data_IF_391494426108
#
_entry.id   IF_391494426108
#
_cell.length_a   1.000
_cell.length_b   1.000
_cell.length_c   1.000
_cell.angle_alpha   90.00
_cell.angle_beta   90.00
_cell.angle_gamma   90.00
#
_symmetry.space_group_name_H-M   'P 1'
#
loop_
_entity.id
_entity.type
_entity.pdbx_description
1 polymer ?
#
# COMPACT_ATOMS: atom_id res chain seq x y z
N UNK A 1 -14.55 12.58 69.55
CA UNK A 1 -14.26 14.00 69.26
C UNK A 1 -12.74 13.45 69.13
N UNK A 2 -12.54 13.18 67.58
CA UNK A 2 -11.12 13.63 67.40
C UNK A 2 -10.81 13.64 65.48
N UNK A 3 -10.57 14.47 64.92
CA UNK A 3 -10.75 15.05 63.39
C UNK A 3 -9.63 14.04 62.41
N UNK A 4 -10.67 14.10 61.43
CA UNK A 4 -9.73 13.01 60.72
C UNK A 4 -9.12 14.55 59.59
N UNK A 5 -7.76 14.38 59.22
CA UNK A 5 -7.11 14.76 58.56
C UNK A 5 -7.33 14.03 56.96
N UNK A 6 -7.58 14.30 55.82
CA UNK A 6 -7.34 14.07 54.91
C UNK A 6 -6.51 14.86 53.93
N UNK A 7 -5.15 14.61 53.00
CA UNK A 7 -4.33 15.31 52.51
C UNK A 7 -4.92 15.77 51.14
N UNK A 8 -5.27 16.70 50.31
CA UNK A 8 -5.32 16.83 49.08
C UNK A 8 -3.89 16.22 48.62
N UNK A 9 -3.89 15.13 47.76
CA UNK A 9 -2.75 15.17 46.60
C UNK A 9 -3.48 16.08 45.05
N UNK A 10 -3.02 16.92 45.27
CA UNK A 10 -2.92 17.67 43.96
C UNK A 10 -2.02 16.89 42.96
N UNK A 11 -3.04 16.12 42.19
CA UNK A 11 -2.11 15.52 40.55
C UNK A 11 -1.89 16.44 39.61
N UNK A 12 -0.36 17.13 39.88
CA UNK A 12 -0.07 17.57 38.71
C UNK A 12 -0.42 16.94 37.16
N UNK A 13 -1.04 17.08 36.37
CA UNK A 13 -0.91 16.97 35.20
C UNK A 13 0.08 17.56 34.44
N UNK A 14 1.37 16.62 34.41
CA UNK A 14 2.35 17.34 32.97
C UNK A 14 1.64 17.34 32.02
N UNK A 15 0.77 18.36 31.05
CA UNK A 15 0.63 17.75 30.28
C UNK A 15 1.96 17.88 29.29
N UNK A 16 2.19 17.23 28.72
CA UNK A 16 3.59 16.73 27.12
C UNK A 16 3.00 17.83 26.40
N UNK A 17 3.66 19.23 26.33
CA UNK A 17 3.23 19.48 24.94
C UNK A 17 3.99 18.88 24.03
N UNK A 18 3.50 18.49 23.36
CA UNK A 18 4.08 18.13 21.85
C UNK A 18 4.80 19.49 21.24
N UNK A 19 6.06 19.53 20.98
CA UNK A 19 6.72 20.88 20.77
C UNK A 19 6.63 20.55 19.20
N UNK A 20 6.16 21.21 18.45
CA UNK A 20 5.86 21.20 16.92
C UNK A 20 7.54 21.56 16.60
N UNK A 21 7.50 19.99 15.66
CA UNK A 21 9.50 20.69 15.02
C UNK A 21 9.39 22.04 14.52
N UNK A 22 10.83 22.28 15.01
CA UNK A 22 11.24 23.37 14.08
C UNK A 22 11.68 23.22 13.26
N UNK A 23 10.87 24.30 12.22
CA UNK A 23 11.10 24.14 10.52
C UNK A 23 12.58 24.35 10.34
N UNK A 24 12.88 23.61 9.49
CA UNK A 24 11.97 22.45 8.86
C UNK A 24 12.12 21.09 9.87
N UNK A 25 11.14 20.78 8.66
CA UNK A 25 10.38 19.77 9.86
C UNK A 25 11.27 18.42 9.99
N UNK A 26 12.52 18.27 10.65
CA UNK A 26 13.52 17.26 10.40
C UNK A 26 13.46 17.04 11.73
N UNK A 27 14.20 15.26 11.76
CA UNK A 27 14.48 14.48 13.03
C UNK A 27 15.57 13.48 13.00
N UNK A 28 17.01 13.40 13.50
CA UNK A 28 18.12 12.56 13.50
C UNK A 28 19.15 13.23 13.45
N UNK A 29 19.02 14.98 13.26
CA UNK A 29 20.32 15.80 13.49
C UNK A 29 19.78 17.17 14.66
N UNK A 30 20.60 17.61 15.53
CA UNK A 30 20.06 18.72 16.02
C UNK A 30 20.30 20.10 15.10
N UNK A 31 19.55 21.25 14.37
CA UNK A 31 19.54 22.31 13.51
C UNK A 31 20.57 22.96 13.66
N UNK A 32 21.62 23.35 14.80
CA UNK A 32 22.82 23.66 14.99
C UNK A 32 23.84 22.96 13.81
N UNK A 33 24.13 21.60 13.73
CA UNK A 33 24.77 21.11 12.86
C UNK A 33 23.70 21.15 11.48
N UNK A 34 22.81 21.81 10.98
CA UNK A 34 22.24 21.20 9.58
C UNK A 34 22.39 22.56 9.11
N UNK A 35 22.41 23.97 10.41
CA UNK A 35 22.55 24.97 9.61
C UNK A 35 23.54 25.32 8.79
N UNK A 36 24.85 24.50 7.90
CA UNK A 36 25.94 24.83 7.56
C UNK A 36 25.24 24.18 5.92
N UNK A 37 24.53 22.95 6.17
CA UNK A 37 24.37 22.46 4.88
C UNK A 37 23.44 23.28 3.63
N UNK A 38 23.79 23.73 2.51
CA UNK A 38 22.99 24.47 1.10
C UNK A 38 21.56 23.64 1.17
N UNK A 39 20.84 22.91 1.47
CA UNK A 39 19.26 21.74 1.77
C UNK A 39 18.28 22.88 2.53
N UNK A 40 19.53 23.08 4.23
CA UNK A 40 18.59 23.74 5.33
C UNK A 40 18.45 25.02 4.77
N UNK A 41 19.64 25.67 4.20
CA UNK A 41 19.66 26.77 3.74
C UNK A 41 18.60 27.11 2.98
N UNK A 42 18.10 26.38 1.94
CA UNK A 42 17.53 26.46 0.53
C UNK A 42 15.52 26.61 1.25
N UNK A 43 15.16 25.68 2.39
CA UNK A 43 14.37 25.25 3.14
C UNK A 43 13.68 26.63 3.80
N UNK A 44 15.07 27.40 4.82
CA UNK A 44 15.09 28.96 5.96
C UNK A 44 14.65 29.87 4.88
N UNK A 45 15.38 29.66 3.74
CA UNK A 45 14.43 30.68 2.59
C UNK A 45 12.94 30.86 1.94
N UNK A 46 12.60 29.63 2.09
CA UNK A 46 10.84 30.05 1.98
C UNK A 46 9.85 29.76 2.73
N UNK A 47 10.74 29.62 4.17
CA UNK A 47 10.11 29.38 5.51
C UNK A 47 8.79 30.22 5.33
N UNK A 48 8.45 31.35 4.79
CA UNK A 48 7.53 32.23 4.92
C UNK A 48 6.57 32.26 3.95
N UNK A 49 7.29 31.85 2.60
CA UNK A 49 6.60 31.97 1.70
C UNK A 49 4.91 31.43 1.34
N UNK A 50 4.37 32.28 0.88
CA UNK A 50 2.52 32.14 0.77
C UNK A 50 2.50 31.88 -0.72
N UNK A 51 1.14 31.42 -1.24
CA UNK A 51 0.25 31.62 -2.45
C UNK A 51 0.17 33.10 -2.57
N UNK A 52 0.47 33.14 -3.76
CA UNK A 52 -0.30 34.62 -3.92
C UNK A 52 -1.73 34.82 -4.25
N UNK A 53 -2.56 33.57 -4.01
CA UNK A 53 -3.90 34.11 -4.01
C UNK A 53 -4.48 32.65 -2.47
N UNK A 54 -4.53 32.94 -1.88
CA UNK A 54 -5.08 32.16 -0.48
C UNK A 54 -6.07 31.19 -1.22
N UNK A 55 -5.69 29.61 -0.73
CA UNK A 55 -6.43 28.50 -1.83
C UNK A 55 -7.91 29.04 -0.33
N UNK A 56 -9.18 29.28 -1.50
CA UNK A 56 -9.79 29.23 -0.48
C UNK A 56 -10.52 28.05 -0.12
N UNK A 57 -10.25 27.13 0.83
CA UNK A 57 -11.13 26.20 1.34
C UNK A 57 -12.54 26.23 1.27
N UNK A 58 -12.99 25.67 0.48
CA UNK A 58 -14.53 25.67 -0.09
C UNK A 58 -15.22 24.95 1.23
N UNK A 59 -16.37 25.73 1.33
CA UNK A 59 -17.52 25.58 2.36
C UNK A 59 -18.19 24.55 1.49
N UNK A 60 -18.06 23.41 2.07
CA UNK A 60 -18.59 22.01 0.96
C UNK A 60 -18.32 21.04 1.70
N UNK A 61 -18.78 20.18 2.44
CA UNK A 61 -19.05 19.26 3.25
C UNK A 61 -18.39 18.60 4.46
N UNK A 62 -18.67 18.69 5.79
CA UNK A 62 -18.01 17.94 6.68
C UNK A 62 -17.74 16.52 6.58
N UNK A 63 -16.78 16.00 5.26
CA UNK A 63 -16.57 15.05 5.43
C UNK A 63 -14.81 15.24 5.62
N UNK A 64 -14.50 13.60 6.36
CA UNK A 64 -13.16 13.72 6.32
C UNK A 64 -12.20 13.84 4.77
N UNK A 65 -11.47 14.85 4.68
CA UNK A 65 -10.59 14.86 3.15
C UNK A 65 -9.41 14.42 2.68
N UNK A 66 -9.79 13.19 2.00
CA UNK A 66 -8.05 12.53 1.88
C UNK A 66 -7.90 13.40 0.91
N UNK A 67 -6.87 14.15 1.15
CA UNK A 67 -5.97 15.27 0.26
C UNK A 67 -5.40 14.10 -1.07
N UNK A 68 -4.50 12.94 -0.33
CA UNK A 68 -3.49 12.04 -1.28
C UNK A 68 -4.89 11.45 -2.14
N UNK A 69 -5.55 10.45 -1.55
CA UNK A 69 -6.64 9.61 -2.38
C UNK A 69 -7.20 10.78 -3.59
N UNK A 70 -7.35 11.80 -3.04
CA UNK A 70 -8.45 12.85 -4.03
C UNK A 70 -6.86 13.47 -5.08
N UNK A 71 -5.64 13.42 -4.72
CA UNK A 71 -4.94 14.24 -5.64
C UNK A 71 -4.12 12.68 -7.19
N UNK A 72 -4.54 11.57 -6.15
CA UNK A 72 -3.98 10.05 -7.43
C UNK A 72 -5.22 9.70 -8.13
N UNK A 73 -6.47 10.09 -7.54
CA UNK A 73 -7.54 9.81 -8.62
C UNK A 73 -7.54 10.94 -9.59
N UNK A 74 -7.27 12.16 -9.13
CA UNK A 74 -7.36 13.18 -10.22
C UNK A 74 -5.82 13.15 -11.35
N UNK A 75 -5.01 12.80 -10.54
CA UNK A 75 -3.97 12.53 -11.67
C UNK A 75 -4.10 11.49 -13.02
N UNK A 76 -5.32 9.92 -12.29
CA UNK A 76 -5.35 9.09 -13.05
C UNK A 76 -7.14 9.20 -14.06
N UNK A 77 -7.35 10.31 -13.78
CA UNK A 77 -8.43 10.84 -14.79
C UNK A 77 -7.95 11.59 -15.91
N UNK A 78 -8.13 11.15 -16.87
CA UNK A 78 -7.29 11.85 -18.30
C UNK A 78 -7.99 12.97 -18.83
N UNK A 79 -8.94 13.10 -18.70
CA UNK A 79 -9.84 14.80 -18.52
C UNK A 79 -9.80 15.63 -17.05
N UNK A 80 -9.22 15.35 -16.57
CA UNK A 80 -9.07 16.47 -15.19
C UNK A 80 -9.43 17.64 -15.55
N UNK A 81 -10.62 18.29 -15.17
CA UNK A 81 -10.33 19.52 -15.58
C UNK A 81 -9.36 20.75 -13.96
N UNK A 82 -9.72 21.91 -14.42
CA UNK A 82 -9.32 23.02 -13.58
C UNK A 82 -10.11 22.94 -11.94
N UNK A 83 -11.47 22.77 -12.37
CA UNK A 83 -12.60 22.07 -11.16
C UNK A 83 -12.16 20.81 -10.04
N UNK A 84 -11.52 20.30 -10.56
CA UNK A 84 -10.92 19.05 -10.43
C UNK A 84 -10.09 19.43 -9.24
N UNK A 85 -8.79 19.97 -9.83
CA UNK A 85 -7.58 20.65 -8.90
C UNK A 85 -7.95 21.22 -8.01
N UNK A 86 -8.83 22.23 -8.24
CA UNK A 86 -8.95 23.44 -7.34
C UNK A 86 -9.83 22.53 -6.10
N UNK A 87 -10.44 21.22 -5.98
CA UNK A 87 -10.81 20.46 -5.19
C UNK A 87 -9.53 19.84 -4.52
N UNK A 88 -8.49 19.53 -5.11
CA UNK A 88 -7.67 18.31 -4.54
C UNK A 88 -7.22 20.05 -4.06
N UNK A 89 -6.32 20.60 -4.49
CA UNK A 89 -5.80 21.62 -3.40
C UNK A 89 -6.52 22.12 -1.87
N UNK A 90 -7.96 23.05 -2.42
CA UNK A 90 -9.05 23.07 -1.11
C UNK A 90 -8.79 21.98 -0.02
N UNK A 91 -9.20 20.63 -0.40
CA UNK A 91 -8.70 19.54 0.12
C UNK A 91 -7.04 19.63 1.45
N UNK A 92 -6.18 19.42 0.34
CA UNK A 92 -4.87 19.56 0.52
C UNK A 92 -4.38 20.55 1.84
N UNK A 93 -4.98 21.99 1.40
CA UNK A 93 -4.80 22.85 2.36
C UNK A 93 -5.69 23.20 3.34
N UNK A 94 -6.75 22.77 3.53
CA UNK A 94 -7.50 22.45 4.58
C UNK A 94 -7.14 21.26 5.85
N UNK A 95 -6.18 20.09 4.92
CA UNK A 95 -5.87 18.96 5.92
C UNK A 95 -4.19 19.08 6.34
N UNK A 96 -4.06 20.41 5.72
CA UNK A 96 -2.00 20.62 5.91
C UNK A 96 -1.40 19.68 5.45
N UNK A 97 -1.86 18.95 4.39
CA UNK A 97 -1.38 17.46 3.87
C UNK A 97 0.24 18.33 2.46
N UNK A 98 0.94 18.36 3.47
CA UNK A 98 2.12 19.27 2.78
C UNK A 98 2.90 18.16 1.82
N UNK A 99 2.76 16.76 1.57
CA UNK A 99 3.27 16.14 0.76
C UNK A 99 2.02 16.58 -0.43
N UNK A 100 1.09 16.34 -1.00
CA UNK A 100 0.19 16.85 -1.68
C UNK A 100 0.16 17.81 -2.24
N UNK A 101 0.46 19.18 -1.26
CA UNK A 101 1.01 20.26 -1.76
C UNK A 101 2.08 21.05 -2.53
N UNK A 102 3.32 20.15 -1.89
CA UNK A 102 4.36 19.87 -2.59
C UNK A 102 4.42 19.44 -4.24
N UNK A 103 3.57 17.89 -3.93
CA UNK A 103 3.21 17.92 -5.41
C UNK A 103 2.26 18.65 -6.29
N UNK A 104 1.72 19.20 -5.85
CA UNK A 104 0.73 20.08 -6.71
C UNK A 104 1.11 21.15 -7.15
N UNK A 105 2.37 21.82 -6.51
CA UNK A 105 3.11 23.06 -6.42
C UNK A 105 3.96 22.40 -8.02
N UNK A 106 4.75 21.59 -7.21
CA UNK A 106 5.76 21.21 -8.12
C UNK A 106 5.67 20.86 -9.29
N UNK A 107 4.64 20.18 -9.88
CA UNK A 107 4.12 19.37 -10.93
C UNK A 107 3.12 20.41 -11.38
N UNK A 108 2.75 21.42 -11.05
CA UNK A 108 1.93 22.53 -11.95
C UNK A 108 0.14 21.77 -11.98
N UNK A 109 -0.34 20.52 -11.47
CA UNK A 109 -1.70 20.36 -11.61
C UNK A 109 -2.29 21.56 -11.11
N UNK A 110 -3.06 21.92 -12.04
CA UNK A 110 -4.77 23.01 -12.43
C UNK A 110 -3.46 24.53 -12.17
N UNK A 111 -2.11 24.29 -12.34
CA UNK A 111 -1.41 25.82 -12.57
C UNK A 111 -0.05 25.86 -13.09
N UNK A 112 0.50 26.81 -13.57
CA UNK A 112 2.26 26.80 -13.23
C UNK A 112 2.71 26.49 -12.30
N UNK A 113 3.82 25.65 -12.20
CA UNK A 113 4.37 25.38 -11.61
C UNK A 113 5.26 26.54 -10.45
N UNK A 114 5.28 26.01 -9.50
CA UNK A 114 5.49 27.43 -7.83
C UNK A 114 6.51 26.32 -6.95
N UNK A 115 7.90 26.45 -7.40
CA UNK A 115 8.83 25.50 -6.78
C UNK A 115 9.30 26.32 -5.51
N UNK A 116 9.30 27.43 -5.31
CA UNK A 116 9.55 28.07 -3.87
C UNK A 116 8.63 27.68 -3.02
N UNK A 117 7.35 27.91 -3.12
CA UNK A 117 5.99 26.79 -2.59
C UNK A 117 5.84 25.64 -2.47
N UNK A 118 6.75 24.83 -3.34
CA UNK A 118 6.98 23.41 -3.25
C UNK A 118 7.88 22.91 -2.40
N UNK A 119 9.03 23.66 -2.29
CA UNK A 119 9.89 23.37 -1.12
C UNK A 119 9.28 24.04 0.12
N UNK A 120 9.15 24.95 0.41
CA UNK A 120 8.23 25.42 1.41
C UNK A 120 7.18 23.75 2.41
N UNK A 121 6.84 23.37 1.25
CA UNK A 121 5.64 22.37 1.79
C UNK A 121 6.47 21.06 2.43
N UNK A 122 7.31 20.49 1.33
CA UNK A 122 8.67 19.74 1.38
C UNK A 122 9.35 19.86 2.53
N UNK A 123 9.70 21.18 2.61
CA UNK A 123 10.31 21.34 3.89
C UNK A 123 9.56 21.32 5.51
N UNK A 124 8.28 21.57 5.29
CA UNK A 124 7.22 21.49 6.39
C UNK A 124 6.95 19.87 6.35
N UNK A 125 7.26 18.59 5.63
CA UNK A 125 7.18 17.01 5.43
C UNK A 125 8.09 16.72 6.55
N UNK A 126 7.70 15.98 7.77
CA UNK A 126 8.19 15.36 9.03
C UNK A 126 9.11 14.15 8.30
N UNK A 127 10.57 14.33 8.32
CA UNK A 127 11.65 13.50 7.85
C UNK A 127 12.79 13.44 8.79
N UNK A 128 13.13 11.92 7.94
CA UNK A 128 14.50 11.74 8.81
C UNK A 128 15.23 13.02 7.57
N UNK A 129 16.65 13.43 8.32
CA UNK A 129 17.58 14.13 7.56
C UNK A 129 17.91 13.86 6.37
N UNK A 130 18.28 12.53 6.09
CA UNK A 130 18.56 12.09 4.56
C UNK A 130 17.60 12.38 3.50
N UNK A 131 16.09 11.41 4.00
CA UNK A 131 15.13 11.64 3.04
C UNK A 131 14.85 13.68 2.81
N UNK A 132 14.57 14.14 3.75
CA UNK A 132 14.46 15.96 3.14
C UNK A 132 15.50 16.02 2.81
N UNK A 133 17.14 15.86 3.09
CA UNK A 133 18.09 16.49 1.90
C UNK A 133 17.71 15.42 0.16
N UNK A 134 17.56 14.21 0.27
CA UNK A 134 17.43 14.13 -1.00
C UNK A 134 15.63 14.79 -1.63
N UNK A 135 14.75 14.96 -0.94
CA UNK A 135 13.77 15.40 -1.43
C UNK A 135 13.89 17.35 -2.38
N UNK A 136 14.13 17.87 -1.19
CA UNK A 136 15.04 19.38 -1.32
C UNK A 136 15.65 19.51 -2.79
N UNK A 137 17.04 18.49 -2.60
CA UNK A 137 17.62 18.21 -4.18
C UNK A 137 16.79 17.74 -5.54
N UNK A 138 15.96 17.16 -5.00
CA UNK A 138 15.12 16.64 -6.09
C UNK A 138 14.00 17.74 -7.15
N UNK A 139 13.34 18.42 -6.06
CA UNK A 139 12.77 19.49 -6.29
C UNK A 139 13.97 20.49 -6.98
N UNK A 140 14.59 20.81 -6.79
CA UNK A 140 16.14 21.44 -7.17
C UNK A 140 16.12 21.00 -8.92
N UNK A 141 16.85 20.13 -9.00
CA UNK A 141 16.70 19.76 -10.32
C UNK A 141 15.50 19.65 -11.17
N UNK A 142 14.29 19.35 -10.86
CA UNK A 142 13.17 19.61 -11.54
C UNK A 142 13.04 21.46 -11.58
N UNK A 143 13.08 22.21 -10.93
CA UNK A 143 13.04 23.52 -10.52
C UNK A 143 14.12 23.90 -11.70
N UNK A 144 15.31 23.72 -11.80
CA UNK A 144 16.42 23.53 -13.15
C UNK A 144 16.49 23.40 -14.28
N UNK A 145 15.40 22.70 -14.44
CA UNK A 145 15.02 21.39 -15.82
C UNK A 145 16.01 20.12 -16.01
N UNK A 146 16.56 19.94 -15.07
CA UNK A 146 17.72 18.58 -15.14
C UNK A 146 17.00 17.89 -14.96
N UNK A 147 15.61 17.26 -14.40
CA UNK A 147 14.68 16.72 -14.52
C UNK A 147 13.57 17.08 -14.69
N UNK A 148 12.71 16.30 -15.35
CA UNK A 148 11.21 16.80 -16.51
C UNK A 148 10.31 15.72 -15.73
N UNK A 149 10.55 14.42 -15.11
CA UNK A 149 9.87 13.62 -14.44
C UNK A 149 8.67 14.36 -13.53
N UNK A 150 7.79 13.83 -13.21
CA UNK A 150 6.27 14.39 -11.93
C UNK A 150 7.18 13.97 -10.42
N UNK A 151 7.52 15.30 -10.00
CA UNK A 151 7.63 14.67 -8.24
C UNK A 151 6.69 14.28 -7.73
N UNK A 152 6.99 13.21 -7.02
CA UNK A 152 5.66 11.99 -6.13
C UNK A 152 6.38 12.41 -4.54
N UNK A 153 5.79 12.38 -3.86
CA UNK A 153 6.37 12.47 -2.16
C UNK A 153 6.83 11.09 -1.97
N UNK A 154 6.89 9.61 -2.60
CA UNK A 154 7.00 8.79 -2.52
C UNK A 154 8.40 8.42 -3.41
N UNK A 155 8.41 9.66 -3.75
CA UNK A 155 10.11 8.90 -4.36
C UNK A 155 11.44 8.94 -3.34
N UNK A 156 11.28 9.76 -2.62
CA UNK A 156 12.22 10.25 -1.59
C UNK A 156 11.92 9.80 -0.57
N UNK A 157 11.21 8.26 -0.28
CA UNK A 157 10.61 7.42 0.83
C UNK A 157 11.43 6.32 1.44
N UNK A 158 12.09 7.07 2.53
CA UNK A 158 13.12 5.57 2.92
C UNK A 158 12.21 4.88 4.16
N UNK A 159 12.19 5.92 5.64
CA UNK A 159 10.92 5.01 6.93
C UNK A 159 9.51 4.86 6.29
N UNK A 160 8.80 5.92 7.97
CA UNK A 160 7.77 5.91 7.53
C UNK A 160 6.42 6.29 6.65
N UNK A 161 7.24 6.86 5.89
CA UNK A 161 6.67 7.13 4.97
C UNK A 161 6.55 6.20 3.69
N UNK A 162 7.76 5.16 3.48
CA UNK A 162 7.38 3.97 2.57
C UNK A 162 6.18 3.14 2.72
N UNK A 163 6.18 3.05 4.11
CA UNK A 163 4.66 2.56 4.27
C UNK A 163 3.49 3.06 3.77
N UNK A 164 3.47 4.03 4.47
CA UNK A 164 2.52 5.01 3.95
C UNK A 164 2.10 5.18 2.23
N UNK A 165 3.00 5.25 1.49
CA UNK A 165 3.48 5.33 0.12
C UNK A 165 2.80 3.98 -0.40
N UNK A 166 3.66 3.06 -0.03
CA UNK A 166 2.62 1.29 -0.07
C UNK A 166 1.39 1.03 -0.06
N UNK A 167 1.09 1.61 0.91
CA UNK A 167 -0.61 1.55 1.21
C UNK A 167 -1.37 2.55 0.59
N UNK A 168 -1.02 3.80 0.06
CA UNK A 168 -1.84 4.38 -1.27
C UNK A 168 -1.70 3.82 -2.29
N UNK A 169 -0.48 3.43 -3.14
CA UNK A 169 -0.54 2.42 -4.25
C UNK A 169 -0.70 1.46 -4.43
N UNK A 170 -1.34 0.74 -3.04
CA UNK A 170 -2.58 -0.73 -3.00
C UNK A 170 -4.13 -0.15 -2.98
N UNK A 171 -4.36 1.26 -2.09
CA UNK A 171 -5.48 1.75 -2.49
C UNK A 171 -6.10 1.82 -3.73
N UNK A 172 -5.15 2.33 -4.53
CA UNK A 172 -5.31 3.15 -6.04
C UNK A 172 -5.24 1.55 -6.94
N UNK A 173 -4.44 0.82 -6.74
CA UNK A 173 -4.49 -1.03 -7.07
C UNK A 173 -5.26 -1.75 -6.98
N UNK A 174 -6.51 -1.31 -5.91
CA UNK A 174 -8.00 -2.04 -5.30
C UNK A 174 -8.90 -1.37 -6.01
N UNK A 175 -8.86 -0.13 -6.33
CA UNK A 175 -9.74 0.82 -6.74
C UNK A 175 -9.82 0.24 -8.72
N UNK A 176 -8.62 0.20 -9.39
CA UNK A 176 -8.52 -0.50 -10.39
C UNK A 176 -8.69 -2.02 -10.52
N UNK A 177 -8.44 -2.83 -9.75
CA UNK A 177 -9.06 -4.32 -9.62
C UNK A 177 -10.59 -4.33 -9.85
N UNK A 178 -10.86 -3.16 -8.89
CA UNK A 178 -12.70 -3.56 -8.60
C UNK A 178 -13.39 -2.80 -9.99
N UNK A 179 -12.58 -1.75 -10.38
CA UNK A 179 -13.10 -1.43 -11.41
C UNK A 179 -13.38 -1.82 -12.75
N UNK A 180 -11.74 -2.74 -13.14
CA UNK A 180 -11.97 -4.01 -13.95
C UNK A 180 -12.92 -5.11 -13.68
N UNK A 181 -13.23 -5.61 -12.78
CA UNK A 181 -13.88 -6.34 -12.69
C UNK A 181 -15.43 -6.02 -12.40
N UNK A 182 -15.85 -5.07 -12.20
CA UNK A 182 -17.01 -4.43 -12.25
C UNK A 182 -17.93 -4.85 -13.41
N UNK A 183 -16.48 -3.66 -14.57
CA UNK A 183 -16.64 -3.43 -16.07
C UNK A 183 -16.90 -4.44 -16.48
N UNK A 184 -16.01 -5.77 -16.17
CA UNK A 184 -16.11 -7.04 -16.90
C UNK A 184 -17.52 -7.75 -16.43
N UNK A 185 -18.33 -8.08 -15.26
CA UNK A 185 -19.47 -8.18 -14.89
C UNK A 185 -20.51 -7.86 -15.22
N UNK A 186 -21.03 -6.28 -15.63
CA UNK A 186 -22.00 -5.38 -16.02
C UNK A 186 -22.95 -6.22 -16.74
N UNK A 187 -22.73 -7.27 -17.77
CA UNK A 187 -23.34 -8.33 -18.53
C UNK A 187 -23.69 -9.25 -18.46
N UNK A 188 -23.20 -10.05 -16.73
CA UNK A 188 -23.61 -11.25 -16.25
C UNK A 188 -24.49 -11.76 -15.33
N UNK A 189 -25.10 -13.27 -15.21
CA UNK A 189 -26.23 -12.98 -15.03
C UNK A 189 -25.57 -13.46 -13.61
N UNK A 190 -26.93 -13.73 -12.06
CA UNK A 190 -26.72 -14.25 -11.11
C UNK A 190 -25.81 -14.70 -10.65
N UNK A 191 -25.94 -15.69 -11.51
CA UNK A 191 -25.19 -17.06 -10.92
C UNK A 191 -23.44 -16.59 -11.32
N UNK A 192 -23.91 -16.25 -12.15
CA UNK A 192 -22.19 -16.04 -12.90
C UNK A 192 -21.50 -15.28 -11.33
N UNK A 193 -21.99 -13.57 -11.11
CA UNK A 193 -21.67 -12.65 -10.32
C UNK A 193 -21.47 -13.34 -9.07
N UNK A 194 -22.53 -14.37 -8.50
CA UNK A 194 -22.23 -15.17 -7.02
C UNK A 194 -20.91 -15.95 -7.36
N UNK A 195 -20.87 -16.72 -8.37
CA UNK A 195 -19.80 -17.23 -8.60
C UNK A 195 -18.41 -16.47 -8.62
N UNK A 196 -18.16 -15.63 -8.67
CA UNK A 196 -17.14 -14.52 -8.74
C UNK A 196 -17.11 -13.52 -7.79
N UNK A 197 -18.13 -13.73 -6.75
CA UNK A 197 -17.93 -12.71 -5.45
C UNK A 197 -17.15 -14.07 -4.48
N UNK A 198 -17.77 -14.99 -4.62
CA UNK A 198 -17.34 -16.03 -4.13
C UNK A 198 -15.84 -16.20 -3.66
N UNK A 199 -15.09 -16.62 -5.37
CA UNK A 199 -13.90 -16.63 -5.78
C UNK A 199 -13.19 -15.41 -5.13
N UNK A 200 -13.71 -14.61 -5.06
CA UNK A 200 -13.24 -12.76 -4.75
C UNK A 200 -13.15 -12.99 -3.14
N UNK A 201 -13.87 -13.37 -2.58
CA UNK A 201 -14.26 -13.33 -1.17
C UNK A 201 -12.77 -14.47 -0.50
N UNK A 202 -12.73 -15.68 -1.16
CA UNK A 202 -12.06 -16.51 -1.15
C UNK A 202 -10.57 -16.35 -1.40
N UNK A 203 -10.01 -15.77 -2.26
CA UNK A 203 -8.75 -15.00 -2.44
C UNK A 203 -8.40 -13.35 -1.20
N UNK A 204 -9.50 -13.00 -1.16
CA UNK A 204 -9.17 -12.16 0.13
C UNK A 204 -9.04 -12.97 1.09
N UNK A 205 -9.74 -13.65 1.28
CA UNK A 205 -8.99 -14.73 2.98
C UNK A 205 -7.91 -15.22 3.18
N UNK A 206 -7.65 -16.08 1.31
CA UNK A 206 -6.33 -16.39 1.64
C UNK A 206 -4.95 -15.73 1.56
N UNK A 207 -5.20 -14.47 0.45
CA UNK A 207 -4.23 -13.05 0.77
C UNK A 207 -3.71 -12.63 2.25
N UNK A 208 -5.08 -12.41 2.73
CA UNK A 208 -4.78 -11.56 4.24
C UNK A 208 -3.98 -13.30 5.10
N UNK A 209 -4.51 -14.44 5.10
CA UNK A 209 -3.56 -15.37 5.44
C UNK A 209 -2.33 -15.88 5.45
N UNK A 210 -1.71 -15.31 4.14
CA UNK A 210 -0.68 -15.19 3.59
C UNK A 210 0.33 -14.14 4.88
N UNK A 211 -0.47 -12.99 4.34
CA UNK A 211 -0.14 -11.68 5.37
C UNK A 211 0.30 -11.92 7.01
N UNK A 212 -0.64 -12.57 7.33
CA UNK A 212 -0.80 -12.77 8.55
C UNK A 212 0.49 -13.94 9.35
N UNK A 213 0.35 -15.03 8.70
CA UNK A 213 1.49 -16.15 9.00
C UNK A 213 2.20 -16.37 8.13
N UNK A 214 2.82 -16.21 6.72
CA UNK A 214 3.67 -16.54 5.98
C UNK A 214 4.38 -15.32 5.40
N UNK A 215 4.22 -13.86 6.22
CA UNK A 215 5.15 -12.99 6.14
C UNK A 215 5.98 -12.32 7.64
N UNK A 216 6.72 -12.05 7.50
CA UNK A 216 7.45 -11.89 8.53
C UNK A 216 6.47 -10.68 9.36
N UNK A 217 6.38 -9.69 10.06
CA UNK A 217 5.99 -8.73 11.02
C UNK A 217 7.33 -7.98 11.78
N UNK A 218 8.00 -8.75 12.09
CA UNK A 218 9.51 -7.99 12.81
C UNK A 218 9.51 -6.63 12.66
N UNK A 219 9.15 -5.57 11.64
CA UNK A 219 9.42 -4.67 11.43
C UNK A 219 8.69 -3.58 10.45
N UNK A 220 9.16 -2.38 10.67
CA UNK A 220 8.36 -1.60 10.11
C UNK A 220 7.95 -1.39 8.32
N UNK A 221 9.09 -1.49 7.85
CA UNK A 221 10.30 -1.86 6.24
C UNK A 221 8.42 -3.31 6.08
N UNK A 222 8.45 -4.29 6.94
CA UNK A 222 7.77 -5.39 6.70
C UNK A 222 6.16 -4.79 6.59
N UNK A 223 5.68 -4.37 6.40
CA UNK A 223 4.28 -2.97 6.49
C UNK A 223 4.49 -3.08 4.91
N UNK A 224 5.68 -2.58 4.34
CA UNK A 224 5.16 -2.62 2.73
C UNK A 224 5.07 -3.83 2.19
N UNK A 225 5.78 -4.71 2.29
CA UNK A 225 6.05 -6.33 2.48
C UNK A 225 4.58 -7.09 2.24
N UNK A 226 4.10 -6.53 3.39
CA UNK A 226 2.70 -7.28 3.83
C UNK A 226 1.66 -6.73 2.79
N UNK A 227 1.71 -5.42 2.45
CA UNK A 227 1.18 -4.97 1.31
C UNK A 227 0.63 -5.87 0.08
N UNK A 228 2.36 -5.33 -0.35
CA UNK A 228 2.78 -6.09 -1.71
C UNK A 228 2.33 -7.35 -2.09
N UNK A 229 2.49 -8.45 -0.32
CA UNK A 229 2.13 -9.93 -0.92
C UNK A 229 0.49 -9.66 -0.74
N UNK A 230 -0.33 -9.05 -0.36
CA UNK A 230 -1.90 -9.23 -0.09
C UNK A 230 -1.82 -8.77 -1.93
N UNK A 231 -1.14 -7.66 -2.23
CA UNK A 231 -1.62 -7.25 -3.49
C UNK A 231 -1.22 -8.06 -5.39
N UNK A 232 -0.49 -9.14 -4.45
CA UNK A 232 0.12 -9.93 -5.26
C UNK A 232 -0.55 -10.75 -5.68
N UNK A 233 -1.42 -11.24 -4.87
CA UNK A 233 -2.53 -12.22 -5.07
C UNK A 233 -3.62 -11.69 -5.40
N UNK A 234 -4.09 -10.50 -5.20
CA UNK A 234 -5.47 -9.97 -5.79
C UNK A 234 -5.03 -9.45 -7.21
N UNK A 235 -4.42 -9.25 -7.53
CA UNK A 235 -3.80 -8.52 -8.76
C UNK A 235 -3.78 -10.05 -9.30
N UNK A 236 -3.13 -10.84 -9.47
CA UNK A 236 -3.21 -12.58 -9.89
C UNK A 236 -4.57 -12.94 -9.94
N UNK A 237 -5.22 -13.06 -9.38
CA UNK A 237 -7.01 -12.93 -9.26
C UNK A 237 -7.57 -12.58 -10.41
N UNK A 238 -7.32 -11.06 -10.44
CA UNK A 238 -7.64 -10.08 -11.56
C UNK A 238 -7.63 -10.64 -12.40
N UNK A 239 -6.40 -10.66 -12.92
CA UNK A 239 -5.78 -11.05 -14.16
C UNK A 239 -6.09 -12.45 -14.74
N UNK A 240 -5.63 -13.65 -13.75
CA UNK A 240 -6.67 -14.82 -14.18
C UNK A 240 -8.46 -14.66 -14.37
N UNK A 241 -8.87 -14.07 -13.93
CA UNK A 241 -10.16 -13.81 -14.52
C UNK A 241 -10.81 -12.82 -15.32
N UNK A 242 -9.88 -12.15 -16.15
CA UNK A 242 -9.72 -11.27 -17.26
C UNK A 242 -9.12 -12.46 -18.60
N UNK A 243 -7.73 -13.17 -17.84
CA UNK A 243 -7.52 -13.84 -18.87
C UNK A 243 -8.40 -14.30 -19.94
N UNK A 244 -9.35 -15.54 -18.60
CA UNK A 244 -10.19 -16.77 -18.96
C UNK A 244 -11.18 -15.95 -19.50
N UNK A 245 -11.88 -14.45 -19.43
CA UNK A 245 -12.90 -13.80 -20.09
C UNK A 245 -12.30 -13.87 -21.66
N UNK A 246 -11.06 -13.66 -21.73
CA UNK A 246 -10.22 -12.87 -22.97
C UNK A 246 -9.87 -14.62 -24.13
N UNK A 247 -10.52 -15.22 -23.64
CA UNK A 247 -10.05 -16.58 -23.92
C UNK A 247 -8.91 -17.42 -24.25
N UNK A 248 -7.97 -16.83 -22.35
CA UNK A 248 -7.18 -17.50 -22.43
C UNK A 248 -6.64 -18.27 -20.94
N UNK A 249 -8.74 -18.85 -20.75
CA UNK A 249 -8.53 -20.08 -19.70
C UNK A 249 -7.05 -21.10 -19.90
N UNK A 250 -7.12 -21.57 -18.53
CA UNK A 250 -5.93 -22.84 -18.36
C UNK A 250 -6.14 -23.75 -19.30
N UNK A 251 -4.80 -24.50 -19.61
CA UNK A 251 -5.09 -25.39 -20.06
C UNK A 251 -4.13 -26.84 -19.90
N UNK A 252 -4.70 -27.28 -18.43
CA UNK A 252 -3.88 -28.42 -18.18
C UNK A 252 -4.79 -29.35 -17.92
N UNK A 253 -4.50 -30.54 -18.48
CA UNK A 253 -4.71 -32.25 -18.56
C UNK A 253 -4.85 -32.60 -16.86
N UNK A 254 -6.16 -33.03 -16.30
CA UNK A 254 -6.21 -33.82 -15.31
C UNK A 254 -4.85 -34.54 -14.78
N UNK A 255 -4.30 -35.39 -15.50
CA UNK A 255 -2.70 -36.05 -15.18
C UNK A 255 -1.89 -34.87 -14.39
N UNK A 256 -1.71 -33.51 -15.62
CA UNK A 256 -0.97 -32.55 -14.81
C UNK A 256 -1.30 -32.08 -13.69
N UNK A 257 -3.06 -31.99 -13.44
CA UNK A 257 -3.29 -31.42 -11.87
C UNK A 257 -2.63 -32.64 -11.27
N UNK A 258 -2.97 -34.00 -11.06
CA UNK A 258 -2.33 -34.74 -10.30
C UNK A 258 -1.04 -34.86 -10.11
N UNK A 259 -0.35 -34.22 -11.12
CA UNK A 259 1.47 -34.32 -10.96
C UNK A 259 1.41 -33.21 -9.99
N UNK A 260 1.15 -31.89 -10.15
CA UNK A 260 1.10 -30.80 -9.46
C UNK A 260 0.89 -31.26 -8.03
N UNK A 261 -0.35 -31.56 -7.80
CA UNK A 261 -1.09 -32.09 -6.54
C UNK A 261 -0.27 -32.85 -5.59
N UNK A 262 0.46 -33.80 -6.47
CA UNK A 262 1.17 -34.48 -5.21
C UNK A 262 2.54 -34.11 -5.19
N UNK A 263 3.27 -33.10 -6.01
CA UNK A 263 4.07 -31.86 -5.91
C UNK A 263 4.15 -31.38 -4.47
N UNK A 264 3.02 -30.48 -4.75
CA UNK A 264 2.84 -29.25 -3.80
C UNK A 264 2.45 -30.20 -2.33
N UNK A 265 2.13 -31.27 -2.11
CA UNK A 265 1.17 -32.11 -1.18
C UNK A 265 3.05 -32.21 -0.44
N UNK A 266 3.73 -33.28 -1.70
CA UNK A 266 5.02 -33.35 -0.85
C UNK A 266 6.13 -32.35 -0.07
N UNK A 267 5.84 -31.03 -0.81
CA UNK A 267 6.67 -29.92 -0.41
C UNK A 267 5.93 -29.59 0.77
N UNK A 268 4.69 -29.42 0.76
CA UNK A 268 3.69 -28.97 2.09
C UNK A 268 4.71 -30.08 3.09
N UNK A 269 4.46 -30.91 2.97
CA UNK A 269 5.11 -32.51 3.86
C UNK A 269 6.02 -32.10 4.54
N UNK A 270 7.02 -31.89 3.56
CA UNK A 270 8.26 -32.27 4.06
C UNK A 270 8.93 -30.41 5.17
N UNK A 271 7.93 -29.48 4.63
CA UNK A 271 8.12 -28.21 4.64
C UNK A 271 7.83 -28.76 6.79
N UNK A 272 5.97 -29.36 6.69
CA UNK A 272 5.73 -29.60 8.13
C UNK A 272 6.68 -30.41 8.87
N UNK A 273 6.97 -31.15 8.17
CA UNK A 273 8.27 -32.07 8.92
C UNK A 273 9.37 -31.74 9.69
N UNK A 274 10.37 -31.05 8.63
CA UNK A 274 11.67 -30.54 9.15
C UNK A 274 11.18 -29.23 9.88
N UNK A 275 10.46 -28.62 10.40
CA UNK A 275 10.30 -27.24 11.24
C UNK A 275 9.85 -27.69 12.33
N UNK A 276 10.52 -26.92 13.75
CA UNK A 276 9.39 -27.38 14.94
C UNK A 276 8.32 -26.17 15.04
N UNK A 277 7.59 -27.08 16.03
CA UNK A 277 6.05 -26.41 15.72
C UNK A 277 6.24 -24.77 16.85
N UNK A 278 7.20 -24.95 17.49
CA UNK A 278 7.31 -23.76 19.13
C UNK A 278 8.15 -22.94 18.54
N UNK A 279 9.09 -23.03 17.18
CA UNK A 279 10.00 -21.87 16.92
C UNK A 279 9.81 -21.09 16.05
N UNK A 280 9.50 -19.68 16.06
CA UNK A 280 9.82 -18.85 14.56
C UNK A 280 11.07 -19.26 13.85
N UNK A 281 10.80 -19.51 12.48
CA UNK A 281 11.98 -20.08 11.53
C UNK A 281 12.71 -18.79 10.47
N UNK A 282 11.15 -18.30 10.23
CA UNK A 282 11.72 -16.72 9.59
C UNK A 282 11.39 -15.56 10.14
N UNK A 283 11.61 -15.15 10.90
CA UNK A 283 11.15 -13.86 12.12
C UNK A 283 9.90 -13.87 12.52
N UNK A 284 8.81 -13.98 11.97
CA UNK A 284 7.14 -14.27 12.88
C UNK A 284 6.64 -15.59 12.62
N UNK A 285 7.25 -16.24 11.06
CA UNK A 285 6.40 -17.19 10.53
C UNK A 285 6.43 -18.79 11.27
N UNK A 286 5.68 -19.13 11.49
CA UNK A 286 5.29 -20.37 12.03
C UNK A 286 4.25 -21.41 11.36
N UNK A 287 4.63 -22.72 11.72
CA UNK A 287 4.79 -23.92 11.01
C UNK A 287 2.91 -24.02 10.92
N UNK A 288 2.36 -23.67 12.03
CA UNK A 288 0.84 -23.39 12.42
C UNK A 288 0.33 -22.60 11.52
N UNK A 289 1.04 -21.70 11.39
CA UNK A 289 0.80 -20.21 10.81
C UNK A 289 0.17 -21.48 8.90
N UNK A 290 1.44 -21.71 8.14
CA UNK A 290 1.46 -22.15 6.85
C UNK A 290 0.29 -23.00 7.19
N UNK A 291 -0.09 -24.21 8.07
CA UNK A 291 -1.25 -25.12 7.93
C UNK A 291 -2.67 -23.96 7.48
N UNK A 292 -2.88 -23.14 8.07
CA UNK A 292 -3.55 -22.25 8.05
C UNK A 292 -3.95 -21.65 7.00
N UNK A 293 -2.87 -21.23 6.34
CA UNK A 293 -2.99 -20.33 5.33
C UNK A 293 -2.55 -21.82 3.82
N UNK A 294 -2.65 -22.72 4.26
CA UNK A 294 -2.95 -23.93 3.19
C UNK A 294 -4.37 -24.01 3.19
N UNK A 295 -5.27 -24.22 4.46
CA UNK A 295 -6.06 -24.39 3.91
C UNK A 295 -6.83 -23.36 3.53
N UNK A 296 -6.73 -22.42 3.42
CA UNK A 296 -7.41 -21.26 3.03
C UNK A 296 -7.03 -21.06 1.60
N UNK A 297 -6.19 -21.52 1.28
CA UNK A 297 -5.70 -21.75 -0.23
C UNK A 297 -6.63 -22.62 -0.54
N UNK A 298 -7.04 -23.86 -0.12
CA UNK A 298 -7.65 -25.14 -0.76
C UNK A 298 -9.21 -24.73 -0.65
N UNK A 299 -9.79 -23.79 0.06
CA UNK A 299 -10.78 -22.70 -0.03
C UNK A 299 -11.15 -22.16 -1.19
N UNK A 300 -10.04 -21.41 -1.24
CA UNK A 300 -9.93 -20.54 -2.70
C UNK A 300 -9.37 -21.63 -3.84
N UNK A 301 -8.77 -22.57 -3.83
CA UNK A 301 -8.55 -23.01 -5.39
C UNK A 301 -10.11 -23.69 -5.52
N UNK A 302 -10.83 -24.22 -4.62
CA UNK A 302 -12.01 -24.53 -4.96
C UNK A 302 -13.21 -23.91 -5.11
N UNK A 303 -13.29 -22.73 -4.69
CA UNK A 303 -14.14 -21.35 -5.48
C UNK A 303 -14.11 -20.89 -6.61
N UNK A 304 -12.64 -21.00 -7.16
CA UNK A 304 -12.01 -21.01 -8.14
C UNK A 304 -12.79 -21.81 -9.32
N UNK A 305 -12.50 -23.12 -9.10
CA UNK A 305 -12.95 -24.37 -9.75
C UNK A 305 -14.20 -23.91 -9.60
N UNK A 306 -14.99 -23.66 -9.07
CA UNK A 306 -16.83 -23.40 -9.02
C UNK A 306 -16.96 -22.40 -9.92
N UNK A 307 -16.40 -20.85 -9.80
CA UNK A 307 -16.37 -20.39 -10.58
C UNK A 307 -15.84 -20.16 -12.17
N UNK A 308 -15.21 -21.07 -12.16
CA UNK A 308 -14.46 -21.45 -13.80
C UNK A 308 -15.94 -22.76 -14.10
N UNK A 309 -16.52 -23.48 -13.77
CA UNK A 309 -17.19 -23.77 -13.79
C UNK A 309 -18.30 -23.75 -14.39
N UNK A 310 -19.30 -22.33 -13.64
CA UNK A 310 -20.11 -21.67 -13.89
C UNK A 310 -19.80 -20.92 -15.38
N UNK A 311 -18.76 -20.25 -15.23
CA UNK A 311 -18.74 -19.37 -16.29
C UNK A 311 -17.74 -19.62 -17.95
N UNK A 312 -17.00 -20.72 -17.34
CA UNK A 312 -16.29 -21.13 -18.75
C UNK A 312 -16.51 -23.17 -18.55
N UNK A 313 -17.77 -23.52 -18.66
CA UNK A 313 -18.43 -25.07 -18.59
C UNK A 313 -17.48 -25.66 -19.33
N UNK A 314 -16.72 -25.37 -20.71
CA UNK A 314 -15.86 -25.88 -22.19
C UNK A 314 -14.40 -26.05 -20.85
N UNK A 315 -14.02 -25.81 -20.08
CA UNK A 315 -13.03 -25.79 -19.50
C UNK A 315 -12.98 -26.60 -18.18
N UNK A 316 -12.37 -27.30 -18.21
CA UNK A 316 -11.96 -28.42 -16.92
C UNK A 316 -12.08 -27.92 -15.78
N UNK A 317 -12.74 -28.64 -14.58
CA UNK A 317 -12.18 -28.38 -13.53
C UNK A 317 -10.88 -28.59 -13.02
N UNK A 318 -10.52 -29.32 -13.73
CA UNK A 318 -9.02 -29.74 -13.23
C UNK A 318 -7.80 -28.76 -13.69
N UNK A 319 -8.12 -28.05 -15.14
CA UNK A 319 -7.58 -27.12 -15.32
C UNK A 319 -6.85 -25.93 -14.72
N UNK A 320 -8.26 -25.60 -14.02
CA UNK A 320 -7.76 -24.36 -13.09
C UNK A 320 -7.42 -24.68 -11.44
N UNK A 321 -7.64 -25.75 -10.89
CA UNK A 321 -7.18 -26.53 -9.86
C UNK A 321 -5.59 -26.41 -10.10
N UNK A 322 -5.26 -26.92 -11.41
CA UNK A 322 -3.82 -27.16 -12.12
C UNK A 322 -2.96 -25.47 -11.87
N UNK A 323 -3.49 -24.90 -12.30
CA UNK A 323 -2.96 -23.40 -12.42
C UNK A 323 -2.68 -22.90 -11.18
N UNK A 324 -3.77 -22.98 -10.00
CA UNK A 324 -3.59 -22.57 -8.39
C UNK A 324 -2.92 -23.35 -7.81
N UNK A 325 -2.71 -24.40 -8.15
CA UNK A 325 -1.63 -25.71 -7.93
C UNK A 325 -0.14 -25.27 -7.80
N UNK A 326 0.20 -25.36 -9.61
CA UNK A 326 1.66 -24.40 -10.13
C UNK A 326 2.03 -23.66 -8.95
N UNK A 327 1.04 -22.11 -8.61
CA UNK A 327 1.36 -21.39 -7.95
C UNK A 327 1.86 -21.35 -6.75
N UNK A 328 0.68 -22.02 -5.94
CA UNK A 328 0.99 -22.69 -4.40
C UNK A 328 2.17 -23.49 -4.51
N UNK A 329 2.59 -24.65 -4.89
CA UNK A 329 3.71 -25.30 -5.40
C UNK A 329 4.86 -24.19 -4.92
N UNK A 330 5.20 -23.53 -6.07
CA UNK A 330 6.45 -22.18 -6.04
C UNK A 330 6.43 -21.24 -4.31
N UNK A 331 5.32 -20.97 -4.03
CA UNK A 331 5.17 -20.22 -3.29
C UNK A 331 5.43 -21.02 -1.62
N UNK A 332 5.41 -22.40 -1.54
CA UNK A 332 5.95 -22.72 -0.57
C UNK A 332 7.20 -23.66 -1.01
N UNK A 333 7.61 -23.70 -1.91
CA UNK A 333 8.78 -23.82 -2.27
C UNK A 333 9.83 -22.87 -2.29
N UNK A 334 9.65 -21.18 -2.29
CA UNK A 334 10.01 -20.17 -2.15
C UNK A 334 10.61 -20.21 -0.16
N UNK A 335 9.05 -20.74 0.54
CA UNK A 335 9.04 -20.65 1.68
C UNK A 335 10.15 -21.53 2.51
N UNK A 336 10.00 -23.07 1.66
CA UNK A 336 11.04 -23.84 2.60
C UNK A 336 12.31 -23.01 2.25
N UNK A 337 12.82 -22.84 1.03
CA UNK A 337 14.03 -22.23 0.84
C UNK A 337 14.35 -20.85 1.70
N UNK A 338 13.57 -20.10 1.45
CA UNK A 338 13.74 -19.47 2.37
C UNK A 338 14.12 -19.70 3.80
N UNK A 339 13.21 -20.91 5.13
CA UNK A 339 13.89 -21.86 5.89
C UNK A 339 14.97 -22.15 5.69
N UNK A 340 15.58 -22.99 4.97
CA UNK A 340 16.92 -23.09 4.95
C UNK A 340 17.87 -22.38 4.75
N UNK A 341 17.51 -20.86 4.59
CA UNK A 341 18.61 -20.11 4.09
C UNK A 341 19.67 -20.20 2.80
N UNK A 342 18.54 -20.75 1.85
CA UNK A 342 18.90 -21.06 0.08
C UNK A 342 18.65 -19.75 -0.36
#
# INVERSE_FOLDING_TARGET
MSPAYWPFLLAAFIGSTVQAAPYPNVYGAPPEVLRGSDWYRQCLRVKNQQPARPVVAGKGENGRCDAAGLYYETVNLPDAGKADWERVHACAARTEAHGVLMMLYANGAGMTPQFDLALKHACSIQSPVGEMKSRVQHLRRRASGDDREAIDVCDDAAADLRGQCAAMRERQRDKSRSAQLAALTRGWNAKEQLGLEMASKAVHYFAQHRVDYETDAGSSATRSLQLDVQAAELDQFAFDVMDAEGGKAPRFSEGEFASLDEKMNAVYRQFMLNRPASTSYLGTIRKTGVEKTQRAWLAYRDAMELFGSIRHPQVPGSAWRAQLTARRLKQLTELDNAAAGR
#
